data_IF_558298848937
#
_entry.id   IF_558298848937
#
_cell.length_a   1.000
_cell.length_b   1.000
_cell.length_c   1.000
_cell.angle_alpha   90.00
_cell.angle_beta   90.00
_cell.angle_gamma   90.00
#
_symmetry.space_group_name_H-M   'P 1'
#
loop_
_entity.id
_entity.type
_entity.pdbx_description
1 polymer ?
#
# COMPACT_ATOMS: atom_id res chain seq x y z
N UNK A 1 -6.08 24.09 5.56
CA UNK A 1 -6.59 22.99 5.14
C UNK A 1 -6.86 23.04 3.49
N UNK A 2 -6.96 24.24 3.03
CA UNK A 2 -7.13 24.45 1.34
C UNK A 2 -5.85 24.72 0.33
N UNK A 3 -5.03 24.93 0.86
CA UNK A 3 -3.32 24.93 0.46
C UNK A 3 -2.72 23.99 0.58
N UNK A 4 -2.98 22.85 0.68
CA UNK A 4 -2.38 21.04 0.55
C UNK A 4 -2.81 20.47 -0.30
N UNK A 5 -4.22 20.86 -0.77
CA UNK A 5 -4.73 20.08 -1.47
C UNK A 5 -4.57 20.70 -2.88
N UNK A 6 -4.50 22.00 -3.36
CA UNK A 6 -3.81 22.42 -4.59
C UNK A 6 -2.47 22.35 -5.08
N UNK A 7 -1.38 22.14 -4.37
CA UNK A 7 -0.04 21.32 -4.41
C UNK A 7 -0.30 20.25 -4.67
N UNK A 8 -0.59 19.48 -4.42
CA UNK A 8 -0.59 17.68 -4.65
C UNK A 8 -1.44 17.82 -6.22
N UNK A 9 -2.75 18.11 -6.16
CA UNK A 9 -3.18 18.34 -7.70
C UNK A 9 -2.40 19.11 -8.79
N UNK A 10 -1.27 19.82 -8.48
CA UNK A 10 -0.38 20.39 -9.82
C UNK A 10 0.54 19.51 -9.55
N UNK A 11 1.21 18.52 -8.92
CA UNK A 11 2.27 17.50 -9.41
C UNK A 11 1.64 16.40 -10.03
N UNK A 12 0.49 16.41 -10.20
CA UNK A 12 -0.25 15.19 -11.15
C UNK A 12 -0.63 15.78 -12.27
N UNK A 13 -0.51 17.06 -13.15
CA UNK A 13 -1.00 17.42 -14.18
C UNK A 13 -0.29 17.40 -15.22
N UNK A 14 1.53 17.55 -14.94
CA UNK A 14 2.19 17.82 -16.03
C UNK A 14 2.49 16.02 -17.02
N UNK A 15 2.16 15.28 -16.84
CA UNK A 15 2.05 13.86 -18.15
C UNK A 15 1.66 13.79 -18.93
N UNK A 16 2.77 14.24 -19.81
CA UNK A 16 2.48 14.44 -21.04
C UNK A 16 1.70 12.70 -21.52
N UNK A 17 0.61 12.86 -22.34
CA UNK A 17 0.18 11.49 -23.13
C UNK A 17 0.69 11.13 -24.66
N UNK A 18 1.96 11.36 -24.30
CA UNK A 18 2.70 10.89 -25.40
C UNK A 18 2.81 9.29 -25.68
N UNK A 19 1.77 8.54 -25.73
CA UNK A 19 1.53 6.86 -25.98
C UNK A 19 3.06 6.40 -26.60
N UNK A 20 4.17 6.15 -25.56
CA UNK A 20 5.09 5.22 -25.63
C UNK A 20 4.77 3.93 -25.80
N UNK A 21 5.36 3.21 -26.74
CA UNK A 21 4.89 1.70 -26.81
C UNK A 21 6.43 1.24 -25.72
N UNK A 22 5.80 0.40 -24.96
CA UNK A 22 6.44 0.03 -23.78
C UNK A 22 7.66 -1.05 -24.66
N UNK A 23 8.92 -0.23 -24.13
CA UNK A 23 9.59 -1.42 -24.84
C UNK A 23 9.99 -2.31 -24.08
N UNK A 24 10.34 -3.74 -24.93
CA UNK A 24 9.90 -4.85 -24.37
C UNK A 24 11.40 -5.32 -23.63
N UNK A 25 12.35 -4.46 -23.82
CA UNK A 25 13.40 -4.54 -22.81
C UNK A 25 13.51 -3.85 -21.56
N UNK A 26 12.89 -3.10 -21.45
CA UNK A 26 12.67 -2.58 -19.72
C UNK A 26 11.78 -3.06 -19.09
N UNK A 27 10.60 -3.80 -19.98
CA UNK A 27 9.73 -4.77 -18.94
C UNK A 27 10.53 -6.26 -18.52
N UNK A 28 11.27 -6.52 -19.73
CA UNK A 28 11.73 -8.00 -19.40
C UNK A 28 12.54 -7.48 -18.17
N UNK A 29 13.59 -6.41 -18.03
CA UNK A 29 14.58 -5.89 -17.15
C UNK A 29 13.69 -5.76 -15.64
N UNK A 30 12.68 -5.80 -15.91
CA UNK A 30 11.70 -5.69 -14.32
C UNK A 30 11.15 -6.68 -13.49
N UNK A 31 11.11 -7.78 -14.74
CA UNK A 31 10.95 -8.93 -14.61
C UNK A 31 12.03 -10.43 -14.66
N UNK A 32 12.98 -9.77 -14.50
CA UNK A 32 14.07 -10.38 -14.39
C UNK A 32 14.36 -10.37 -12.75
N UNK A 33 15.27 -12.10 -12.22
CA UNK A 33 14.84 -12.67 -11.07
C UNK A 33 16.36 -11.43 -10.26
N UNK A 34 16.33 -11.35 -9.09
CA UNK A 34 17.11 -10.12 -8.38
C UNK A 34 17.03 -8.88 -8.60
N UNK A 35 15.84 -8.11 -9.52
CA UNK A 35 15.64 -6.64 -10.67
C UNK A 35 14.93 -6.00 -8.78
N UNK A 36 15.51 -5.14 -8.92
CA UNK A 36 14.96 -4.17 -7.61
C UNK A 36 14.51 -3.08 -8.35
N UNK A 37 13.17 -2.47 -7.21
CA UNK A 37 12.31 -1.40 -7.81
C UNK A 37 12.28 -0.14 -6.39
N UNK A 38 12.50 0.68 -6.45
CA UNK A 38 11.83 1.79 -5.77
C UNK A 38 10.32 2.09 -5.86
N UNK A 39 9.79 2.49 -5.11
CA UNK A 39 8.73 3.40 -5.41
C UNK A 39 8.15 4.04 -4.18
N UNK A 40 6.74 4.86 -4.36
CA UNK A 40 6.28 5.19 -3.66
C UNK A 40 4.30 5.56 -3.58
N UNK A 41 3.45 5.42 -2.65
CA UNK A 41 2.10 5.45 -3.07
C UNK A 41 1.84 6.89 -1.78
N UNK A 42 0.76 7.36 -2.57
CA UNK A 42 -0.24 8.41 -1.93
C UNK A 42 -1.75 7.37 -1.77
N UNK A 43 -2.25 7.15 -0.40
CA UNK A 43 -3.57 6.88 -0.03
C UNK A 43 -4.35 7.47 0.65
N UNK A 44 -5.71 6.95 0.47
CA UNK A 44 -7.02 7.43 1.48
C UNK A 44 -7.07 6.19 1.69
N UNK A 45 -7.87 6.04 3.17
CA UNK A 45 -8.41 5.25 3.67
C UNK A 45 -9.93 5.26 4.94
N UNK A 46 -9.67 4.61 5.59
CA UNK A 46 -11.34 4.91 6.53
C UNK A 46 -11.67 3.45 7.02
N UNK A 47 -11.76 3.41 8.25
CA UNK A 47 -12.10 2.61 9.27
C UNK A 47 -13.25 2.00 8.50
N UNK A 48 -13.27 0.17 9.18
CA UNK A 48 -14.70 -0.14 9.44
C UNK A 48 -15.22 -0.95 10.03
N UNK A 49 -16.41 -1.95 10.16
CA UNK A 49 -16.88 -2.88 11.70
C UNK A 49 -16.98 -3.87 10.65
N UNK A 50 -16.06 -5.34 11.77
CA UNK A 50 -16.42 -6.67 11.34
C UNK A 50 -17.69 -6.35 11.52
N UNK A 51 -18.52 -7.75 11.25
CA UNK A 51 -19.33 -7.97 11.58
C UNK A 51 -19.73 -8.71 13.30
N UNK A 52 -19.02 -8.15 14.13
CA UNK A 52 -18.68 -8.83 15.52
C UNK A 52 -19.39 -8.34 16.55
N UNK A 53 -20.11 -7.04 15.64
CA UNK A 53 -20.85 -6.19 17.09
C UNK A 53 -20.47 -5.59 17.11
N UNK A 54 -19.13 -5.49 17.30
CA UNK A 54 -18.44 -3.93 18.11
C UNK A 54 -18.31 -2.40 17.29
N UNK A 55 -19.08 -1.92 17.70
CA UNK A 55 -19.20 -0.46 17.14
C UNK A 55 -17.52 0.07 16.95
N UNK A 56 -17.01 0.35 16.06
CA UNK A 56 -15.87 1.02 16.05
C UNK A 56 -16.05 2.33 15.47
N UNK A 57 -14.69 3.08 15.74
CA UNK A 57 -14.43 4.94 15.30
C UNK A 57 -14.63 4.80 14.02
N UNK A 58 -15.02 5.77 13.11
CA UNK A 58 -15.13 5.93 12.06
C UNK A 58 -14.09 7.26 11.56
N UNK A 59 -13.01 6.66 11.17
CA UNK A 59 -11.58 7.43 11.24
C UNK A 59 -10.99 7.64 9.40
N UNK A 60 -11.36 8.69 8.85
CA UNK A 60 -10.86 9.18 7.86
C UNK A 60 -9.19 9.25 7.84
N UNK A 61 -8.23 8.46 6.98
CA UNK A 61 -6.94 8.56 7.26
C UNK A 61 -6.01 8.82 5.95
N UNK A 62 -4.87 9.68 5.51
CA UNK A 62 -4.13 9.72 4.66
C UNK A 62 -2.52 8.90 4.67
N UNK A 63 -2.42 8.52 3.34
CA UNK A 63 -1.14 7.29 3.65
C UNK A 63 -0.11 7.64 2.62
N UNK A 64 1.38 7.97 3.40
CA UNK A 64 2.11 7.85 2.19
C UNK A 64 3.00 6.93 2.54
N UNK A 65 3.59 5.70 1.22
CA UNK A 65 4.18 4.75 1.24
C UNK A 65 5.13 4.37 0.57
N UNK A 66 6.04 5.09 0.99
CA UNK A 66 7.77 4.44 0.30
C UNK A 66 7.90 2.90 0.38
N UNK A 67 8.64 2.51 -0.79
CA UNK A 67 8.98 1.22 -0.86
C UNK A 67 9.89 0.80 -1.31
N UNK A 68 10.32 -0.37 -1.52
CA UNK A 68 11.24 -1.26 -2.53
C UNK A 68 10.87 -2.31 -2.58
N UNK A 69 11.23 -3.29 -3.55
CA UNK A 69 10.71 -4.24 -4.19
C UNK A 69 12.09 -4.91 -4.98
N UNK A 70 12.33 -6.45 -4.56
CA UNK A 70 12.74 -6.92 -4.91
C UNK A 70 12.34 -8.76 -5.76
N UNK A 71 12.54 -8.39 -6.91
CA UNK A 71 11.94 -9.63 -7.12
C UNK A 71 12.89 -10.77 -7.42
N UNK A 72 11.97 -12.46 -6.45
CA UNK A 72 12.88 -13.15 -6.02
C UNK A 72 12.90 -14.37 -6.67
N UNK A 73 11.34 -14.77 -7.69
CA UNK A 73 11.53 -15.88 -8.40
C UNK A 73 12.08 -16.07 -9.63
N UNK A 74 11.83 -14.53 -10.89
CA UNK A 74 11.99 -14.13 -12.12
C UNK A 74 10.18 -14.37 -12.82
N UNK A 75 10.25 -14.37 -13.84
CA UNK A 75 8.82 -15.23 -14.34
C UNK A 75 9.28 -16.69 -14.24
N UNK A 76 7.43 -17.15 -13.37
CA UNK A 76 7.16 -18.38 -13.15
C UNK A 76 6.25 -18.50 -13.89
N UNK A 77 5.73 -19.47 -14.03
CA UNK A 77 4.21 -20.19 -14.56
C UNK A 77 4.10 -20.01 -16.19
N UNK A 78 2.80 -20.35 -16.54
CA UNK A 78 2.12 -20.74 -17.55
C UNK A 78 0.69 -19.48 -17.92
N UNK A 79 0.23 -19.57 -18.76
CA UNK A 79 -0.85 -18.75 -18.94
C UNK A 79 -1.33 -18.02 -18.26
N UNK A 80 -1.94 -17.75 -17.17
CA UNK A 80 -3.26 -17.02 -16.48
C UNK A 80 -2.90 -16.91 -15.58
N UNK A 81 -2.09 -17.99 -14.56
CA UNK A 81 -0.93 -17.53 -13.75
C UNK A 81 0.47 -17.56 -14.14
N UNK A 82 1.01 -16.91 -15.28
CA UNK A 82 2.31 -17.10 -15.48
C UNK A 82 2.56 -15.16 -14.62
N UNK A 83 3.41 -15.19 -13.88
CA UNK A 83 4.03 -13.69 -12.96
C UNK A 83 5.34 -13.84 -12.69
N UNK A 84 5.58 -12.83 -11.21
CA UNK A 84 6.86 -13.01 -10.58
C UNK A 84 6.47 -12.89 -9.10
N UNK A 85 7.05 -13.52 -8.23
CA UNK A 85 6.82 -13.45 -6.91
C UNK A 85 7.68 -11.95 -6.39
N UNK A 86 7.55 -11.23 -5.76
CA UNK A 86 8.57 -10.05 -4.89
C UNK A 86 8.32 -10.13 -3.83
N UNK A 87 9.67 -9.60 -3.19
CA UNK A 87 9.89 -9.35 -1.52
C UNK A 87 9.24 -7.88 -1.75
N UNK A 88 8.31 -7.85 -0.94
CA UNK A 88 7.92 -5.86 -0.96
C UNK A 88 8.20 -5.29 0.61
N UNK A 89 8.86 -4.29 0.84
CA UNK A 89 9.16 -3.63 2.00
C UNK A 89 9.14 -2.42 1.79
N UNK A 90 7.88 -1.77 2.75
CA UNK A 90 7.27 -1.33 3.18
C UNK A 90 7.63 -0.33 4.14
N UNK A 91 7.74 1.19 3.93
CA UNK A 91 7.50 2.23 5.02
C UNK A 91 6.52 2.87 4.98
N UNK A 92 5.91 3.39 6.27
CA UNK A 92 4.61 3.98 6.04
C UNK A 92 4.59 5.02 7.02
N UNK A 93 3.96 6.19 6.41
CA UNK A 93 3.47 7.37 7.37
C UNK A 93 1.94 7.53 7.26
N UNK A 94 0.77 7.68 8.35
CA UNK A 94 -0.06 7.98 8.40
C UNK A 94 -0.70 8.85 8.85
N UNK A 95 -1.77 9.49 8.75
CA UNK A 95 -2.34 10.64 9.36
C UNK A 95 -4.17 10.24 9.44
N UNK A 96 -4.51 10.20 10.84
CA UNK A 96 -6.07 10.32 10.65
C UNK A 96 -6.66 11.40 11.44
N UNK A 97 -7.59 11.74 10.85
CA UNK A 97 -8.23 12.48 11.41
C UNK A 97 -9.64 12.20 11.88
N UNK A 98 -10.27 12.81 13.14
CA UNK A 98 -11.36 12.13 13.76
C UNK A 98 -11.74 13.64 14.03
N UNK A 99 -13.09 14.47 13.31
CA UNK A 99 -13.75 15.68 13.71
C UNK A 99 -12.15 17.05 13.76
N UNK A 100 -12.38 17.17 15.25
CA UNK A 100 -11.48 18.58 15.51
C UNK A 100 -9.44 17.87 15.89
N UNK A 101 -9.42 15.99 16.29
CA UNK A 101 -8.35 15.43 16.75
C UNK A 101 -7.59 14.74 15.03
N UNK A 102 -6.52 15.26 15.30
CA UNK A 102 -5.21 14.34 14.21
C UNK A 102 -4.24 13.54 15.24
N UNK A 103 -4.29 12.78 14.37
CA UNK A 103 -3.12 11.37 14.94
C UNK A 103 -2.54 11.17 13.81
N UNK A 104 -1.16 10.85 13.95
CA UNK A 104 -0.10 10.02 13.24
C UNK A 104 0.23 8.54 13.62
N UNK A 105 0.74 7.93 12.75
CA UNK A 105 1.27 6.50 12.68
C UNK A 105 2.70 6.89 11.67
N UNK A 106 3.69 5.93 12.50
CA UNK A 106 4.77 6.02 11.72
C UNK A 106 4.80 3.89 11.49
N UNK A 107 4.82 3.30 10.29
CA UNK A 107 4.76 1.85 10.07
C UNK A 107 6.13 1.37 9.24
N UNK A 108 6.39 0.19 9.66
CA UNK A 108 7.40 -0.16 8.69
C UNK A 108 7.03 -2.09 8.36
N UNK A 109 7.21 -2.37 7.53
CA UNK A 109 6.42 -3.77 6.91
C UNK A 109 7.60 -4.40 6.37
N UNK A 110 8.46 -5.10 6.77
CA UNK A 110 9.91 -5.64 5.96
C UNK A 110 9.15 -7.09 5.63
N UNK A 111 8.16 -8.05 6.11
CA UNK A 111 7.25 -8.83 5.66
C UNK A 111 6.24 -9.05 4.69
N UNK A 112 6.80 -8.74 3.48
CA UNK A 112 5.33 -8.47 2.96
C UNK A 112 5.68 -9.44 1.33
N UNK A 113 5.00 -9.81 0.92
CA UNK A 113 5.11 -10.34 -0.46
C UNK A 113 4.08 -9.92 -1.20
N UNK A 114 4.27 -9.42 -3.06
CA UNK A 114 3.82 -9.66 -4.19
C UNK A 114 3.31 -10.24 -4.94
N UNK A 115 2.73 -11.04 -5.56
CA UNK A 115 2.34 -11.86 -6.94
C UNK A 115 2.13 -11.04 -7.85
N UNK A 116 2.32 -10.83 -8.86
CA UNK A 116 2.48 -9.73 -10.10
C UNK A 116 1.99 -10.85 -11.28
N UNK A 117 0.85 -10.69 -11.92
CA UNK A 117 0.59 -11.45 -13.17
C UNK A 117 0.59 -10.89 -14.15
N UNK A 118 1.07 -11.55 -15.60
CA UNK A 118 1.49 -10.72 -16.37
C UNK A 118 0.79 -10.73 -17.55
N UNK A 119 0.29 -9.72 -17.90
CA UNK A 119 -0.40 -9.58 -18.84
C UNK A 119 -0.35 -9.60 -20.36
N UNK A 120 -0.65 -10.16 -21.17
CA UNK A 120 -0.02 -10.85 -22.53
C UNK A 120 0.07 -9.78 -22.93
N UNK A 121 -0.06 -8.59 -23.49
CA UNK A 121 0.79 -7.56 -24.31
C UNK A 121 1.50 -6.59 -23.01
N UNK A 122 2.55 -7.35 -21.95
CA UNK A 122 3.09 -6.87 -21.02
C UNK A 122 2.76 -5.28 -20.94
N UNK A 123 1.58 -5.18 -20.53
CA UNK A 123 1.74 -3.32 -20.53
C UNK A 123 1.06 -3.16 -19.18
N UNK A 124 0.95 -4.28 -18.15
CA UNK A 124 0.07 -4.48 -17.51
C UNK A 124 0.06 -5.22 -16.24
N UNK A 125 -0.13 -5.47 -15.00
CA UNK A 125 0.42 -6.53 -14.43
C UNK A 125 -0.82 -6.13 -12.98
N UNK A 126 -1.88 -7.45 -12.92
CA UNK A 126 -2.18 -7.36 -12.20
C UNK A 126 -1.75 -8.17 -10.77
N UNK A 127 -1.93 -7.39 -9.73
CA UNK A 127 -1.23 -8.16 -8.13
C UNK A 127 -2.12 -8.37 -7.06
N UNK A 128 -1.36 -9.45 -6.54
CA UNK A 128 -2.21 -9.82 -5.10
C UNK A 128 -1.00 -9.23 -4.07
N UNK A 129 -1.46 -8.90 -2.96
CA UNK A 129 -0.03 -8.10 -1.99
C UNK A 129 -0.83 -8.80 -0.38
N UNK A 130 0.08 -9.12 0.46
CA UNK A 130 0.00 -9.46 1.56
C UNK A 130 1.27 -9.60 2.85
N UNK A 131 1.08 -8.94 3.60
CA UNK A 131 1.96 -8.39 5.08
C UNK A 131 2.08 -8.29 5.97
N UNK A 132 3.14 -8.39 6.61
CA UNK A 132 3.09 -7.73 8.40
C UNK A 132 4.07 -7.27 8.28
N UNK A 133 3.91 -6.23 9.47
CA UNK A 133 4.92 -4.84 10.06
C UNK A 133 4.71 -4.48 11.49
N UNK A 134 5.29 -3.57 11.60
CA UNK A 134 4.33 -2.75 13.00
C UNK A 134 4.88 -1.23 12.86
N UNK A 135 4.17 -0.78 13.86
CA UNK A 135 3.95 0.80 13.87
C UNK A 135 4.66 1.11 15.07
N UNK A 136 4.66 2.87 15.06
CA UNK A 136 3.88 3.66 16.57
C UNK A 136 3.67 4.54 16.15
N UNK A 137 2.88 4.97 17.01
CA UNK A 137 2.44 6.51 16.92
C UNK A 137 0.97 6.72 18.04
N UNK A 138 0.62 7.57 17.89
CA UNK A 138 -0.38 8.21 19.15
C UNK A 138 -1.76 7.85 18.36
N UNK A 139 -2.32 6.97 17.59
CA UNK A 139 -3.57 6.82 17.14
C UNK A 139 -4.56 5.93 18.26
N UNK A 140 -3.92 5.19 18.90
CA UNK A 140 -4.53 4.98 20.42
C UNK A 140 -5.15 6.37 21.00
N UNK A 141 -5.10 7.56 20.75
CA UNK A 141 -5.99 8.89 21.25
C UNK A 141 -6.93 8.96 20.57
N UNK A 142 -7.30 8.58 19.49
CA UNK A 142 -8.39 8.79 18.52
C UNK A 142 -9.45 7.02 18.45
N UNK A 143 -8.96 6.11 18.72
CA UNK A 143 -9.05 4.87 18.90
C UNK A 143 -9.04 3.43 19.91
N UNK A 144 -9.11 4.59 20.99
CA UNK A 144 -8.62 4.39 22.51
C UNK A 144 -9.86 2.62 22.95
N UNK A 145 -10.79 2.66 22.26
CA UNK A 145 -11.51 1.09 22.40
C UNK A 145 -10.87 0.17 21.77
N UNK A 146 -9.82 0.65 20.43
CA UNK A 146 -9.74 -0.18 19.64
C UNK A 146 -8.19 -0.67 19.84
N UNK A 147 -7.56 0.25 20.12
CA UNK A 147 -6.01 -0.08 20.53
C UNK A 147 -5.83 0.67 21.87
N UNK A 148 -4.93 0.11 22.55
CA UNK A 148 -4.38 1.00 23.80
C UNK A 148 -2.92 1.38 23.67
N UNK A 149 -1.84 0.87 22.81
CA UNK A 149 -0.42 1.04 23.26
C UNK A 149 0.09 1.91 21.85
N UNK A 150 0.62 2.86 21.81
CA UNK A 150 1.41 3.50 20.78
C UNK A 150 1.98 2.49 19.87
N UNK A 151 2.65 1.33 20.14
CA UNK A 151 3.45 0.11 19.24
C UNK A 151 2.20 -0.40 19.00
N UNK A 152 1.84 -0.60 17.86
CA UNK A 152 0.78 -1.88 17.02
C UNK A 152 1.79 -3.02 16.02
N UNK A 153 1.15 -3.96 15.70
CA UNK A 153 1.05 -4.67 14.68
C UNK A 153 0.48 -4.55 13.36
N UNK A 154 1.17 -4.31 12.49
CA UNK A 154 0.30 -4.06 10.84
C UNK A 154 0.31 -5.55 10.63
N UNK A 155 -1.11 -5.38 9.33
CA UNK A 155 -1.03 -6.47 8.84
C UNK A 155 -2.30 -6.11 7.59
N UNK A 156 -1.45 -6.69 6.06
CA UNK A 156 -1.86 -6.23 5.35
C UNK A 156 -2.34 -7.14 4.18
N UNK A 157 -3.65 -7.14 3.55
CA UNK A 157 -3.67 -8.43 2.44
C UNK A 157 -4.60 -7.08 1.22
N UNK A 158 -3.74 -7.74 0.01
CA UNK A 158 -4.52 -6.81 -1.06
C UNK A 158 -4.47 -6.92 -1.97
N UNK A 159 -5.20 -6.12 -3.67
CA UNK A 159 -4.86 -6.48 -4.93
C UNK A 159 -5.07 -4.90 -5.39
N UNK A 160 -3.86 -4.81 -6.98
CA UNK A 160 -3.94 -3.68 -7.39
C UNK A 160 -3.42 -4.10 -8.93
N UNK A 161 -3.35 -3.37 -9.00
CA UNK A 161 -2.85 -3.27 -11.26
C UNK A 161 -1.31 -2.36 -11.32
N UNK A 162 -0.90 -2.81 -11.68
CA UNK A 162 0.83 -1.85 -12.38
C UNK A 162 0.48 -1.48 -14.07
N UNK A 163 0.42 -0.39 -14.16
CA UNK A 163 0.44 0.04 -15.44
C UNK A 163 1.76 0.22 -15.80
N UNK A 164 2.56 -0.40 -16.76
CA UNK A 164 4.29 -0.22 -17.41
C UNK A 164 4.34 0.88 -18.68
N UNK A 165 5.50 1.92 -18.25
CA UNK A 165 5.73 2.69 -18.97
C UNK A 165 7.14 2.45 -19.83
N UNK A 166 7.89 2.86 -20.47
CA UNK A 166 9.30 3.13 -20.41
C UNK A 166 10.01 3.05 -19.33
N UNK A 167 10.21 4.12 -18.37
CA UNK A 167 10.85 4.22 -17.34
C UNK A 167 10.18 4.01 -15.94
N UNK A 168 9.10 3.85 -15.80
CA UNK A 168 8.20 4.19 -14.68
C UNK A 168 6.82 2.70 -14.78
N UNK A 169 5.99 2.63 -13.55
CA UNK A 169 4.65 1.86 -13.72
C UNK A 169 4.29 3.18 -12.66
N UNK A 170 3.05 3.13 -12.62
CA UNK A 170 1.93 3.19 -12.21
C UNK A 170 0.90 2.47 -11.37
N UNK A 171 0.59 2.43 -10.60
CA UNK A 171 -0.10 1.29 -9.62
C UNK A 171 -1.64 2.15 -9.07
N UNK A 172 -2.66 1.15 -8.97
CA UNK A 172 -3.68 1.18 -8.46
C UNK A 172 -4.29 0.05 -7.90
N UNK A 173 -3.87 0.52 -5.85
CA UNK A 173 -4.15 -0.61 -5.15
C UNK A 173 -5.04 -0.48 -3.91
N UNK A 174 -5.60 -1.73 -3.65
CA UNK A 174 -6.53 -1.53 -2.87
C UNK A 174 -6.18 -2.82 -1.53
N UNK A 175 -5.94 -2.29 -0.18
CA UNK A 175 -6.22 -3.46 0.58
C UNK A 175 -6.63 -3.09 1.96
N UNK A 176 -6.84 -4.10 3.15
CA UNK A 176 -7.23 -4.07 3.73
C UNK A 176 -5.90 -4.03 5.05
N UNK A 177 -6.47 -3.13 5.50
CA UNK A 177 -4.83 -2.64 6.48
C UNK A 177 -6.12 -2.79 8.04
N UNK A 178 -4.74 -3.79 8.73
CA UNK A 178 -5.11 -4.43 10.14
C UNK A 178 -4.24 -3.94 10.84
N UNK A 179 -4.32 -3.64 12.26
CA UNK A 179 -3.55 -2.94 13.39
C UNK A 179 -4.59 -3.06 14.93
N UNK A 180 -3.09 -3.68 15.52
CA UNK A 180 -3.61 -4.47 16.68
C UNK A 180 -2.09 -4.54 17.76
N UNK A 181 -2.23 -4.36 18.55
CA UNK A 181 -1.22 -4.77 19.37
C UNK A 181 -1.53 -6.61 20.00
N UNK A 182 -1.90 -7.55 19.05
CA UNK A 182 -1.83 -8.24 19.89
C UNK A 182 -2.26 -9.24 21.09
N UNK A 183 -2.96 -7.96 21.57
CA UNK A 183 -3.46 -8.70 23.29
C UNK A 183 -2.36 -8.39 24.33
N UNK A 184 -1.23 -7.35 24.10
CA UNK A 184 0.02 -7.05 25.04
C UNK A 184 -0.60 -6.15 25.88
N UNK A 185 -2.16 -4.81 25.69
CA UNK A 185 -3.01 -4.51 26.50
C UNK A 185 -3.92 -4.36 26.00
N UNK A 186 -4.79 -4.71 26.85
CA UNK A 186 -6.45 -4.06 26.89
C UNK A 186 -6.95 -2.55 26.98
N UNK A 187 -7.82 -2.16 26.46
CA UNK A 187 -8.77 -2.66 24.92
C UNK A 187 -7.92 -3.03 23.60
N UNK A 188 -7.90 -4.15 23.28
CA UNK A 188 -7.62 -4.56 21.71
C UNK A 188 -8.67 -5.14 20.81
N UNK A 189 -9.38 -4.23 20.50
CA UNK A 189 -10.90 -4.36 19.42
C UNK A 189 -10.06 -5.06 18.04
N UNK A 190 -8.79 -4.12 18.04
CA UNK A 190 -8.02 -3.61 16.53
C UNK A 190 -9.01 -2.95 16.12
N UNK A 191 -7.85 -2.44 14.51
CA UNK A 191 -8.63 -1.42 13.95
C UNK A 191 -8.61 -1.91 12.60
N UNK A 192 -9.58 -1.86 11.75
CA UNK A 192 -9.88 -2.15 10.38
C UNK A 192 -9.61 -0.97 9.36
N UNK A 193 -9.18 -1.10 8.32
CA UNK A 193 -9.09 0.18 7.76
C UNK A 193 -9.19 -0.18 5.61
N UNK A 194 -10.19 -0.23 4.77
CA UNK A 194 -10.04 -0.16 3.65
C UNK A 194 -8.76 1.01 3.26
N UNK A 195 -8.05 0.80 2.44
CA UNK A 195 -7.57 1.45 2.18
C UNK A 195 -6.78 1.74 0.53
N UNK A 196 -7.43 2.56 0.04
CA UNK A 196 -6.84 3.05 -1.59
C UNK A 196 -5.55 3.71 -2.10
N UNK A 197 -5.11 3.43 -2.89
CA UNK A 197 -3.41 3.93 -2.83
C UNK A 197 -3.51 3.94 -4.78
N UNK A 198 -2.79 5.36 -4.93
CA UNK A 198 -2.00 5.18 -6.14
C UNK A 198 -0.91 5.78 -6.26
N UNK A 199 0.06 4.78 -6.66
CA UNK A 199 1.84 4.67 -6.74
C UNK A 199 2.01 4.89 -8.11
N UNK A 200 3.49 5.18 -7.90
CA UNK A 200 4.87 5.15 -8.79
C UNK A 200 6.01 4.50 -8.75
N UNK A 201 6.16 3.83 -9.50
CA UNK A 201 7.59 3.12 -9.35
C UNK A 201 8.44 3.30 -10.67
N UNK A 202 9.69 2.93 -10.09
CA UNK A 202 10.98 3.37 -10.83
C UNK A 202 11.89 2.68 -10.89
#
# INVERSE_FOLDING_TARGET
MRFLLATVTALFLTFSTHGNVVDADSFSKRFKKGSHNFGAQIGWGYTFDLPTGADRVNIGMLFFFPNWQSNITGLIGESWYRGALFHHVEAGFANAVDRDRASWLLGFSPLMAQYKFLSPDRKWAPNILAGAGFSYGDWNDLAEREIATEFEFLLHVGAGVEFYNRTNAWSLNYRLFHVSNSGIKMPNIGLNAHVFSLGMRF
#
